data_IF_026251703067
#
_entry.id   IF_026251703067
#
_cell.length_a   1.000
_cell.length_b   1.000
_cell.length_c   1.000
_cell.angle_alpha   90.00
_cell.angle_beta   90.00
_cell.angle_gamma   90.00
#
_symmetry.space_group_name_H-M   'P 1'
#
loop_
_entity.id
_entity.type
_entity.pdbx_description
1 polymer ?
#
# COMPACT_ATOMS: atom_id res chain seq x y z
N UNK A 1 -5.96 -11.33 -28.18
CA UNK A 1 -5.10 -11.06 -26.71
C UNK A 1 -4.45 -11.69 -26.14
N UNK A 2 -4.08 -13.16 -25.85
CA UNK A 2 -3.21 -14.39 -25.64
C UNK A 2 -1.56 -13.90 -26.10
N UNK A 3 -1.59 -13.49 -27.03
CA UNK A 3 -0.06 -12.87 -27.72
C UNK A 3 0.48 -11.45 -27.14
N UNK A 4 -0.05 -10.63 -26.93
CA UNK A 4 0.15 -9.47 -26.42
C UNK A 4 0.23 -9.73 -25.10
N UNK A 5 -0.12 -10.60 -24.20
CA UNK A 5 -0.45 -10.89 -22.62
C UNK A 5 0.51 -11.46 -23.01
N UNK A 6 1.46 -13.01 -23.93
CA UNK A 6 2.80 -13.44 -23.40
C UNK A 6 3.84 -12.57 -24.01
N UNK A 7 3.89 -11.59 -25.07
CA UNK A 7 4.89 -10.13 -24.99
C UNK A 7 4.98 -10.10 -24.07
N UNK A 8 3.93 -9.44 -22.65
CA UNK A 8 4.35 -8.63 -21.65
C UNK A 8 4.50 -9.49 -20.80
N UNK A 9 4.51 -10.51 -20.55
CA UNK A 9 5.20 -11.42 -19.59
C UNK A 9 6.36 -11.94 -19.69
N UNK A 10 6.92 -11.61 -21.24
CA UNK A 10 8.46 -11.95 -21.45
C UNK A 10 9.30 -11.11 -20.81
N UNK A 11 8.54 -9.30 -21.27
CA UNK A 11 9.07 -8.21 -21.19
C UNK A 11 9.19 -8.58 -19.58
N UNK A 12 8.15 -8.48 -19.04
CA UNK A 12 8.20 -7.95 -17.70
C UNK A 12 9.44 -9.56 -16.90
N UNK A 13 9.77 -10.69 -17.16
CA UNK A 13 10.97 -11.65 -16.59
C UNK A 13 12.08 -10.73 -17.00
N UNK A 14 11.87 -10.50 -18.24
CA UNK A 14 13.55 -9.68 -18.38
C UNK A 14 13.72 -8.21 -17.74
N UNK A 15 12.74 -7.39 -17.29
CA UNK A 15 13.07 -6.40 -16.44
C UNK A 15 13.57 -7.06 -14.85
N UNK A 16 12.40 -7.88 -14.73
CA UNK A 16 12.90 -8.79 -13.56
C UNK A 16 13.96 -8.63 -13.26
N UNK A 17 14.69 -9.84 -13.87
CA UNK A 17 16.25 -10.51 -13.93
C UNK A 17 17.32 -9.65 -14.03
N UNK A 18 16.86 -8.10 -15.21
CA UNK A 18 17.48 -7.20 -15.32
C UNK A 18 17.91 -6.19 -13.84
N UNK A 19 17.32 -6.56 -13.28
CA UNK A 19 17.54 -5.57 -11.74
C UNK A 19 16.27 -4.50 -11.03
N UNK A 20 15.08 -4.76 -11.73
CA UNK A 20 14.13 -4.79 -10.68
C UNK A 20 14.21 -4.87 -8.82
N UNK A 21 15.29 -5.98 -8.73
CA UNK A 21 15.30 -5.71 -7.08
C UNK A 21 15.81 -4.75 -6.70
N UNK A 22 16.44 -3.58 -7.48
CA UNK A 22 17.07 -2.53 -6.78
C UNK A 22 16.46 -1.25 -6.58
N UNK A 23 15.25 -1.03 -7.59
CA UNK A 23 13.98 -0.29 -7.79
C UNK A 23 12.95 -1.07 -6.10
N UNK A 24 12.77 -1.88 -6.57
CA UNK A 24 12.04 -2.85 -5.69
C UNK A 24 12.17 -2.59 -4.17
N UNK A 25 13.64 -2.24 -3.48
CA UNK A 25 14.17 -2.48 -2.20
C UNK A 25 13.99 -1.17 -1.80
N UNK A 26 13.97 0.47 -2.95
CA UNK A 26 14.04 1.34 -2.74
C UNK A 26 12.48 1.62 -2.64
N UNK A 27 11.56 1.50 -3.34
CA UNK A 27 10.10 0.87 -3.47
C UNK A 27 9.77 0.80 -1.62
N UNK A 28 10.33 -0.51 -1.13
CA UNK A 28 10.09 -1.16 0.08
C UNK A 28 10.33 -0.08 1.11
N UNK A 29 11.32 0.92 0.72
CA UNK A 29 11.98 1.68 1.90
C UNK A 29 10.81 2.84 2.27
N UNK A 30 10.02 3.28 0.61
CA UNK A 30 9.33 4.28 0.81
C UNK A 30 7.87 3.87 1.37
N UNK A 31 7.40 2.36 0.85
CA UNK A 31 6.68 1.93 1.37
C UNK A 31 6.29 1.92 2.88
N UNK A 32 7.33 1.37 3.55
CA UNK A 32 7.95 1.04 5.12
C UNK A 32 7.35 2.53 5.69
N UNK A 33 7.77 3.74 5.17
CA UNK A 33 7.54 4.95 5.37
C UNK A 33 6.23 5.34 5.64
N UNK A 34 5.47 5.38 4.55
CA UNK A 34 3.82 5.25 4.21
C UNK A 34 3.23 4.70 4.92
N UNK A 35 3.40 3.43 5.14
CA UNK A 35 2.66 2.17 6.10
C UNK A 35 2.53 2.71 7.53
N UNK A 36 4.00 3.55 7.79
CA UNK A 36 3.86 3.66 9.40
C UNK A 36 3.04 5.42 9.34
N UNK A 37 3.17 5.81 8.60
CA UNK A 37 2.27 7.17 8.89
C UNK A 37 0.80 6.66 8.59
N UNK A 38 0.38 5.93 7.87
CA UNK A 38 -0.91 5.60 8.04
C UNK A 38 -1.43 5.00 9.04
N UNK A 39 -0.78 4.08 9.59
CA UNK A 39 -0.46 3.11 11.03
C UNK A 39 -1.34 4.62 12.06
N UNK A 40 -0.07 5.43 12.21
CA UNK A 40 -0.40 6.43 13.44
C UNK A 40 -2.19 7.00 13.08
N UNK A 41 -2.34 7.63 12.25
CA UNK A 41 -3.74 8.35 11.44
C UNK A 41 -4.65 7.55 11.79
N UNK A 42 -4.42 5.61 11.21
CA UNK A 42 -5.28 5.20 11.47
C UNK A 42 -5.62 4.96 13.20
N UNK A 43 -4.87 4.69 13.82
CA UNK A 43 -5.05 4.73 15.24
C UNK A 43 -5.53 6.00 15.72
N UNK A 44 -5.75 7.64 15.30
CA UNK A 44 -6.03 8.38 15.75
C UNK A 44 -7.14 8.10 15.30
N UNK A 45 -7.74 8.09 14.32
CA UNK A 45 -9.46 8.06 13.60
C UNK A 45 -9.88 6.67 14.53
N UNK A 46 -9.24 5.51 14.41
CA UNK A 46 -9.78 4.53 14.98
C UNK A 46 -10.34 4.79 16.66
N UNK A 47 -9.50 5.82 17.61
CA UNK A 47 -9.38 6.12 18.79
C UNK A 47 -10.56 7.27 19.08
N UNK A 48 -10.94 8.14 17.60
CA UNK A 48 -11.62 8.96 17.63
C UNK A 48 -13.19 8.76 17.35
N UNK A 49 -13.23 7.79 16.80
CA UNK A 49 -14.25 7.11 16.12
C UNK A 49 -14.80 5.66 17.34
N UNK A 50 -13.99 5.48 18.28
CA UNK A 50 -14.45 4.30 19.10
C UNK A 50 -15.11 5.32 20.58
N UNK A 51 -14.18 6.74 20.49
CA UNK A 51 -14.50 7.45 22.06
C UNK A 51 -15.43 8.61 21.46
N UNK A 52 -15.77 8.43 20.26
CA UNK A 52 -17.16 9.56 19.53
C UNK A 52 -18.07 9.38 19.63
N UNK A 53 -18.56 7.84 20.26
CA UNK A 53 -19.81 6.92 20.18
C UNK A 53 -19.81 7.81 21.21
N UNK A 54 -20.33 8.93 21.97
CA UNK A 54 -21.18 9.95 22.66
C UNK A 54 -22.74 9.76 22.39
N UNK A 55 -23.17 9.51 23.73
CA UNK A 55 -24.80 8.64 24.40
C UNK A 55 -25.66 9.20 23.33
N UNK A 56 -26.70 9.40 22.61
CA UNK A 56 -27.62 9.82 21.66
C UNK A 56 -28.16 10.72 22.34
N UNK A 57 -28.61 12.10 21.94
CA UNK A 57 -29.02 13.33 22.49
C UNK A 57 -30.20 12.60 23.47
N UNK A 58 -30.44 13.06 24.79
CA UNK A 58 -31.90 12.86 25.58
C UNK A 58 -32.90 13.67 24.85
N UNK A 59 -33.64 13.46 24.15
CA UNK A 59 -34.69 14.01 23.38
C UNK A 59 -36.45 13.64 24.14
#
# INVERSE_FOLDING_TARGET
MLGWALTFLIIALIAAAFGFGGIASAAAGIAKVLFFIFLIIFVVLLIMGLVGRGPPPPV
#
